data_IF_236271750932
#
_entry.id   IF_236271750932
#
_cell.length_a   1.000
_cell.length_b   1.000
_cell.length_c   1.000
_cell.angle_alpha   90.00
_cell.angle_beta   90.00
_cell.angle_gamma   90.00
#
_symmetry.space_group_name_H-M   'P 1'
#
loop_
_entity.id
_entity.type
_entity.pdbx_description
1 polymer ?
#
# COMPACT_ATOMS: atom_id res chain seq x y z
N UNK A 1 2.95 -5.67 10.92
CA UNK A 1 1.33 -5.56 11.19
C UNK A 1 0.91 -4.24 10.14
N UNK A 2 0.30 -4.39 9.28
CA UNK A 2 -0.06 -3.54 8.09
C UNK A 2 -1.30 -2.48 8.88
N UNK A 3 -0.97 -1.09 9.02
CA UNK A 3 -2.47 -0.67 9.63
C UNK A 3 -2.66 0.46 8.30
N UNK A 4 -3.41 0.22 7.50
CA UNK A 4 -3.92 0.92 6.72
C UNK A 4 -5.69 0.93 6.50
N UNK A 5 -6.10 1.83 5.83
CA UNK A 5 -7.35 2.11 5.61
C UNK A 5 -6.79 1.98 3.47
N UNK A 6 -6.69 1.25 3.30
CA UNK A 6 -5.75 1.12 1.80
C UNK A 6 -6.50 -0.11 0.81
N UNK A 7 -5.85 -0.42 -0.77
CA UNK A 7 -5.79 -0.75 -1.26
C UNK A 7 -4.44 -1.32 -1.46
N UNK A 8 -4.29 -2.66 -1.42
CA UNK A 8 -3.12 -3.54 -1.89
C UNK A 8 -3.14 -4.21 -3.35
N UNK A 9 -2.18 -3.94 -3.54
CA UNK A 9 -1.86 -5.22 -5.12
C UNK A 9 -0.75 -6.54 -4.11
N UNK A 10 -1.36 -7.25 -4.27
CA UNK A 10 -0.48 -8.82 -3.42
C UNK A 10 0.04 -9.12 -5.04
N UNK A 11 1.24 -9.41 -4.98
CA UNK A 11 1.72 -10.18 -6.03
C UNK A 11 2.75 -11.09 -5.11
N UNK A 12 2.54 -12.55 -5.63
CA UNK A 12 3.17 -13.54 -5.14
C UNK A 12 4.80 -13.97 -6.42
N UNK A 13 5.28 -13.90 -5.81
CA UNK A 13 7.04 -14.07 -6.60
C UNK A 13 7.79 -15.22 -6.09
N UNK A 14 8.46 -16.11 -7.08
CA UNK A 14 9.30 -17.14 -6.50
C UNK A 14 10.46 -16.55 -6.39
N UNK A 15 11.68 -17.23 -6.38
CA UNK A 15 12.90 -16.70 -6.00
C UNK A 15 13.76 -16.00 -7.22
N UNK A 16 12.88 -16.16 -8.61
CA UNK A 16 13.66 -15.97 -9.69
C UNK A 16 12.94 -14.52 -10.13
N UNK A 17 11.88 -14.57 -9.02
CA UNK A 17 10.64 -13.14 -9.21
C UNK A 17 9.69 -13.11 -10.91
N UNK A 18 9.28 -14.53 -10.57
CA UNK A 18 8.25 -15.43 -11.58
C UNK A 18 6.83 -15.19 -10.39
N UNK A 19 6.00 -14.81 -11.31
CA UNK A 19 4.84 -14.90 -11.17
C UNK A 19 4.21 -16.35 -10.35
N UNK A 20 3.75 -16.44 -9.14
CA UNK A 20 3.43 -17.66 -8.36
C UNK A 20 2.21 -17.43 -7.93
N UNK A 21 1.38 -18.99 -7.99
CA UNK A 21 0.01 -18.59 -7.24
C UNK A 21 0.58 -19.81 -5.48
N UNK A 22 0.06 -19.22 -4.63
CA UNK A 22 0.13 -20.20 -3.18
C UNK A 22 -0.29 -21.10 -3.27
N UNK A 23 0.35 -22.45 -2.57
CA UNK A 23 0.21 -23.24 -2.67
C UNK A 23 -0.86 -23.25 -1.29
N UNK A 24 -1.36 -22.81 -0.35
CA UNK A 24 -2.69 -22.13 0.47
C UNK A 24 -2.79 -21.36 0.58
N UNK A 25 -4.02 -20.50 1.02
CA UNK A 25 -4.35 -19.40 0.52
C UNK A 25 -4.01 -18.26 2.14
N UNK A 26 -3.53 -17.40 2.00
CA UNK A 26 -3.00 -16.51 2.70
C UNK A 26 -3.91 -15.91 3.96
N UNK A 27 -2.91 -15.44 4.97
CA UNK A 27 -3.94 -14.60 5.45
C UNK A 27 -3.35 -13.20 5.97
N UNK A 28 -4.03 -12.23 6.53
CA UNK A 28 -3.51 -10.95 6.34
C UNK A 28 -4.07 -10.19 7.86
N UNK A 29 -2.99 -9.91 8.60
CA UNK A 29 -3.70 -9.18 9.86
C UNK A 29 -3.83 -8.03 9.91
N UNK A 30 -4.96 -7.24 10.29
CA UNK A 30 -4.44 -5.35 10.23
C UNK A 30 -5.45 -5.07 11.51
N UNK A 31 -4.90 -3.73 11.83
CA UNK A 31 -5.62 -3.34 13.12
C UNK A 31 -6.58 -2.47 12.39
N UNK A 32 -7.64 -2.67 13.55
CA UNK A 32 -9.32 -2.07 13.06
C UNK A 32 -9.52 -0.59 12.86
N UNK A 33 -9.86 -0.02 11.87
CA UNK A 33 -10.52 1.22 11.54
C UNK A 33 -11.76 1.52 12.06
N UNK A 34 -12.03 2.13 12.40
CA UNK A 34 -13.35 2.54 12.93
C UNK A 34 -14.97 2.79 12.01
N UNK A 35 -14.73 2.21 10.71
CA UNK A 35 -15.54 2.42 9.64
C UNK A 35 -16.69 1.55 9.98
N UNK A 36 -17.87 1.19 9.80
CA UNK A 36 -19.41 0.22 10.08
C UNK A 36 -19.37 -0.45 8.68
N UNK A 37 -18.51 0.04 7.69
CA UNK A 37 -18.70 -0.19 6.37
C UNK A 37 -17.75 -1.07 5.37
N UNK A 38 -17.67 -1.96 5.91
CA UNK A 38 -16.18 -2.81 5.63
C UNK A 38 -16.48 -4.53 5.17
N UNK A 39 -15.72 -4.66 4.24
CA UNK A 39 -15.62 -6.18 3.62
C UNK A 39 -14.43 -6.07 2.89
N UNK A 40 -14.80 -6.91 2.03
CA UNK A 40 -13.22 -7.62 1.09
C UNK A 40 -13.88 -7.42 -0.39
N UNK A 41 -12.67 -6.77 -0.28
CA UNK A 41 -13.03 -6.54 -2.05
C UNK A 41 -12.10 -6.74 -2.72
N UNK A 42 -11.77 -7.45 -4.06
CA UNK A 42 -11.12 -7.89 -4.93
C UNK A 42 -11.31 -7.03 -5.74
N UNK A 43 -10.91 -6.37 -6.74
CA UNK A 43 -10.96 -6.00 -8.38
C UNK A 43 -10.94 -6.78 -9.67
N UNK A 44 -12.02 -7.20 -10.11
CA UNK A 44 -12.29 -7.91 -11.46
C UNK A 44 -12.10 -7.21 -12.50
N UNK A 45 -11.16 -7.02 -13.07
CA UNK A 45 -11.17 -6.07 -14.53
C UNK A 45 -11.07 -4.46 -13.78
N UNK A 46 -12.43 -4.11 -14.49
CA UNK A 46 -12.16 -2.82 -14.19
C UNK A 46 -13.46 -2.19 -13.31
N UNK A 47 -13.74 -3.70 -12.18
CA UNK A 47 -15.23 -3.10 -11.20
C UNK A 47 -14.43 -4.28 -10.03
N UNK A 48 -14.73 -3.68 -8.77
CA UNK A 48 -14.80 -3.80 -7.69
C UNK A 48 -16.20 -4.86 -6.97
N UNK A 49 -15.55 -5.87 -6.99
CA UNK A 49 -16.21 -7.44 -6.48
C UNK A 49 -16.20 -7.22 -5.17
N UNK A 50 -17.00 -7.58 -3.95
CA UNK A 50 -17.56 -7.58 -2.96
C UNK A 50 -17.04 -9.16 -2.66
N UNK A 51 -16.30 -9.82 -1.94
CA UNK A 51 -15.56 -11.32 -2.43
C UNK A 51 -15.89 -11.65 -0.72
N UNK A 52 -16.02 -10.88 0.02
CA UNK A 52 -15.99 -11.03 1.42
C UNK A 52 -16.77 -9.92 2.30
N UNK A 53 -17.96 -10.44 2.91
CA UNK A 53 -18.22 -9.37 4.24
C UNK A 53 -17.31 -9.91 5.52
N UNK A 54 -17.38 -8.58 6.62
CA UNK A 54 -17.21 -8.86 7.53
C UNK A 54 -18.31 -9.69 8.55
N UNK A 55 -17.33 -10.83 8.59
CA UNK A 55 -17.68 -11.85 9.68
C UNK A 55 -17.58 -11.52 10.93
N UNK A 56 -18.33 -10.96 11.72
CA UNK A 56 -17.89 -10.85 13.54
C UNK A 56 -18.37 -12.33 14.01
N UNK A 57 -17.29 -12.49 14.17
CA UNK A 57 -16.47 -13.77 15.07
C UNK A 57 -16.30 -13.24 16.32
N UNK A 58 -17.32 -12.65 17.41
CA UNK A 58 -17.30 -12.35 18.39
C UNK A 58 -16.30 -12.95 19.53
N UNK A 59 -15.85 -14.31 18.99
CA UNK A 59 -15.24 -15.36 20.00
C UNK A 59 -13.89 -15.89 19.39
N UNK A 60 -12.86 -16.14 20.01
CA UNK A 60 -11.97 -16.94 19.72
C UNK A 60 -12.46 -18.74 19.68
N UNK A 61 -11.78 -18.89 18.83
CA UNK A 61 -12.02 -20.53 18.45
C UNK A 61 -11.82 -21.42 19.33
N UNK A 62 -12.01 -22.42 20.28
CA UNK A 62 -11.25 -23.13 21.35
C UNK A 62 -9.96 -23.03 21.83
N UNK A 63 -9.42 -22.69 20.12
CA UNK A 63 -8.16 -23.84 20.68
C UNK A 63 -6.63 -22.45 20.42
N UNK A 64 -6.79 -21.29 20.83
CA UNK A 64 -5.86 -20.21 20.57
C UNK A 64 -5.69 -20.30 18.75
N UNK A 65 -6.11 -21.08 17.72
CA UNK A 65 -5.36 -20.80 16.41
C UNK A 65 -6.62 -20.76 15.19
N UNK A 66 -6.52 -19.06 14.72
CA UNK A 66 -7.19 -18.87 13.85
C UNK A 66 -7.15 -19.75 12.75
N UNK A 67 -6.59 -20.23 12.32
CA UNK A 67 -5.62 -20.79 10.64
C UNK A 67 -6.69 -22.22 10.97
N UNK A 68 -6.86 -22.85 12.11
CA UNK A 68 -7.33 -24.18 12.07
C UNK A 68 -8.95 -24.61 11.33
N UNK A 69 -9.31 -23.49 11.98
CA UNK A 69 -11.10 -23.57 11.23
C UNK A 69 -10.81 -23.72 9.90
N UNK A 70 -11.74 -24.35 9.19
CA UNK A 70 -12.43 -24.77 8.05
C UNK A 70 -11.89 -23.76 6.72
N UNK A 71 -11.05 -23.70 6.09
CA UNK A 71 -10.55 -23.01 4.93
C UNK A 71 -11.48 -23.67 3.83
N UNK A 72 -12.84 -23.19 4.04
CA UNK A 72 -13.87 -23.69 3.13
C UNK A 72 -13.00 -23.19 1.23
N UNK A 73 -12.50 -22.41 1.24
CA UNK A 73 -11.56 -21.66 0.52
C UNK A 73 -12.20 -19.96 -0.17
N UNK A 74 -13.52 -19.74 0.99
CA UNK A 74 -14.27 -18.52 0.53
C UNK A 74 -13.26 -17.41 1.16
N UNK A 75 -12.92 -16.10 1.04
CA UNK A 75 -12.14 -15.06 2.04
C UNK A 75 -13.05 -14.45 2.64
N UNK A 76 -12.67 -14.14 4.23
CA UNK A 76 -13.30 -14.09 4.60
C UNK A 76 -12.75 -13.00 6.09
N UNK A 77 -13.36 -12.33 6.44
CA UNK A 77 -12.87 -10.90 7.40
C UNK A 77 -13.59 -11.49 8.98
N UNK A 78 -12.52 -12.32 10.10
CA UNK A 78 -12.76 -12.40 11.05
C UNK A 78 -12.57 -11.06 12.08
N UNK A 79 -13.29 -10.74 12.66
CA UNK A 79 -12.88 -9.20 13.69
C UNK A 79 -12.82 -10.27 15.17
N UNK A 80 -12.12 -10.24 15.89
CA UNK A 80 -11.76 -10.80 17.45
C UNK A 80 -11.91 -9.26 18.10
N UNK A 81 -12.88 -9.48 19.03
CA UNK A 81 -12.79 -8.30 19.87
C UNK A 81 -12.61 -8.59 21.64
N UNK A 82 -12.47 -10.17 22.25
CA UNK A 82 -11.69 -10.34 22.83
C UNK A 82 -11.00 -11.50 22.93
N UNK A 83 -9.77 -11.42 23.35
CA UNK A 83 -9.37 -13.09 23.32
C UNK A 83 -8.87 -13.61 24.50
N UNK A 84 -9.23 -14.75 24.81
CA UNK A 84 -8.78 -15.75 26.06
C UNK A 84 -7.50 -15.59 26.23
N UNK A 85 -6.39 -15.75 24.85
CA UNK A 85 -5.31 -15.70 24.99
C UNK A 85 -4.01 -14.31 25.22
N UNK A 86 -4.39 -13.55 25.46
CA UNK A 86 -3.49 -12.06 26.12
C UNK A 86 -4.82 -10.89 25.75
N UNK A 87 -3.25 -9.95 25.78
CA UNK A 87 -3.75 -8.42 25.67
C UNK A 87 -4.77 -8.16 24.54
N UNK A 88 -6.36 -7.61 24.82
CA UNK A 88 -7.20 -7.09 24.08
C UNK A 88 -7.21 -6.44 23.40
N UNK A 89 -6.28 -7.11 21.88
CA UNK A 89 -6.04 -6.14 20.78
C UNK A 89 -7.61 -6.25 20.08
N UNK A 90 -8.33 -5.78 19.33
CA UNK A 90 -9.69 -6.04 18.33
C UNK A 90 -8.63 -6.49 16.98
N UNK A 91 -8.36 -7.87 16.90
CA UNK A 91 -7.74 -8.17 15.39
C UNK A 91 -8.55 -8.50 14.51
N UNK A 92 -7.86 -8.28 13.40
CA UNK A 92 -8.81 -8.63 11.92
C UNK A 92 -7.78 -9.32 11.03
N UNK A 93 -8.56 -10.67 10.62
CA UNK A 93 -7.96 -11.72 10.00
C UNK A 93 -8.43 -11.40 8.55
N UNK A 94 -7.89 -11.14 7.42
CA UNK A 94 -8.44 -11.41 5.98
C UNK A 94 -8.14 -12.68 5.96
N UNK A 95 -8.53 -14.21 5.20
CA UNK A 95 -8.31 -15.15 4.64
C UNK A 95 -8.69 -15.20 3.67
N UNK A 96 -8.40 -16.23 2.80
CA UNK A 96 -8.60 -17.19 1.62
C UNK A 96 -7.72 -16.25 0.12
N UNK A 97 -7.05 -15.38 0.13
CA UNK A 97 -6.45 -14.47 -0.64
C UNK A 97 -5.30 -15.87 -1.30
N UNK A 98 -5.70 -16.23 -2.55
CA UNK A 98 -5.14 -17.03 -3.41
C UNK A 98 -4.40 -16.83 -4.52
N UNK A 99 -5.13 -15.99 -5.07
CA UNK A 99 -4.99 -15.02 -6.40
C UNK A 99 -4.05 -13.59 -6.36
N UNK A 100 -3.16 -13.25 -7.20
CA UNK A 100 -2.60 -12.23 -7.70
C UNK A 100 -3.59 -11.01 -8.03
N UNK A 101 -4.05 -9.99 -6.92
CA UNK A 101 -4.72 -9.08 -7.37
C UNK A 101 -4.73 -7.69 -6.46
N UNK A 102 -5.91 -6.33 -7.17
CA UNK A 102 -6.05 -5.61 -6.24
C UNK A 102 -7.25 -5.86 -5.32
N UNK A 103 -6.60 -6.01 -3.81
CA UNK A 103 -7.34 -6.52 -2.34
C UNK A 103 -7.58 -4.86 -2.01
N UNK A 104 -8.77 -4.74 -1.81
CA UNK A 104 -9.32 -3.50 -0.95
C UNK A 104 -9.95 -4.30 0.39
N UNK A 105 -9.68 -3.96 1.63
CA UNK A 105 -10.16 -4.39 2.96
C UNK A 105 -11.24 -2.99 3.33
N UNK A 106 -11.47 -2.31 2.61
CA UNK A 106 -12.91 -1.48 3.31
C UNK A 106 -13.64 -1.17 2.03
N UNK A 107 -14.34 -0.03 1.90
CA UNK A 107 -15.49 0.08 0.83
C UNK A 107 -14.42 0.75 -0.05
N UNK A 108 -14.60 0.12 -1.14
CA UNK A 108 -13.59 0.76 -2.62
C UNK A 108 -13.90 2.13 -2.60
N UNK A 109 -12.90 2.62 -3.02
CA UNK A 109 -12.75 4.13 -3.52
C UNK A 109 -12.82 3.71 -4.68
N UNK A 110 -13.99 4.28 -5.91
CA UNK A 110 -14.55 4.29 -7.33
C UNK A 110 -13.70 4.73 -7.62
N UNK A 111 -12.74 5.93 -6.75
CA UNK A 111 -11.65 7.20 -7.66
C UNK A 111 -10.15 6.69 -7.28
N UNK A 112 -10.08 6.24 -8.15
CA UNK A 112 -8.55 5.71 -8.39
C UNK A 112 -7.69 5.87 -9.79
N UNK A 113 -6.86 6.72 -9.55
CA UNK A 113 -6.23 6.85 -10.91
C UNK A 113 -4.47 6.51 -10.89
N UNK A 114 -3.57 6.74 -11.82
CA UNK A 114 -2.21 6.75 -11.52
C UNK A 114 -1.53 7.71 -11.82
N UNK A 115 -0.03 7.87 -11.08
CA UNK A 115 0.83 8.47 -11.72
C UNK A 115 2.17 8.01 -11.92
N UNK A 116 2.68 8.39 -13.15
CA UNK A 116 4.12 7.83 -13.78
C UNK A 116 4.98 8.87 -13.94
N UNK A 117 6.38 8.57 -13.69
CA UNK A 117 7.28 9.18 -13.58
C UNK A 117 8.88 8.90 -13.80
N UNK A 118 9.85 9.61 -13.71
CA UNK A 118 11.50 8.99 -13.59
C UNK A 118 12.23 10.06 -12.25
N UNK A 119 13.27 8.97 -11.53
CA UNK A 119 13.39 9.20 -10.46
C UNK A 119 15.16 9.51 -10.88
N UNK A 120 15.77 10.61 -10.73
CA UNK A 120 16.84 10.62 -10.73
C UNK A 120 18.05 9.89 -9.10
N UNK A 121 18.65 8.68 -10.05
CA UNK A 121 19.22 8.13 -9.17
C UNK A 121 20.65 8.29 -9.40
N UNK A 122 20.84 9.00 -8.25
CA UNK A 122 22.81 9.69 -8.05
C UNK A 122 23.49 8.54 -7.86
N UNK A 123 23.26 7.35 -8.02
CA UNK A 123 24.43 5.66 -7.70
C UNK A 123 23.38 4.39 -7.52
N UNK A 124 24.13 3.62 -7.53
CA UNK A 124 23.70 2.19 -7.56
C UNK A 124 23.98 2.26 -5.60
N UNK A 125 23.17 0.40 -5.36
CA UNK A 125 22.89 0.28 -4.01
C UNK A 125 22.40 0.87 -3.56
N UNK A 126 21.61 2.40 -3.75
CA UNK A 126 20.79 2.98 -2.75
C UNK A 126 19.44 2.00 -2.59
N UNK A 127 19.50 2.40 -0.90
CA UNK A 127 17.72 1.76 -0.59
C UNK A 127 16.70 3.05 -1.18
N UNK A 128 16.20 3.03 -2.10
CA UNK A 128 14.88 3.75 -2.34
C UNK A 128 13.40 3.73 -2.02
N UNK A 129 13.02 4.78 -1.24
CA UNK A 129 11.58 4.60 -0.98
C UNK A 129 11.05 5.88 -1.42
N UNK A 130 9.58 5.52 -2.32
CA UNK A 130 9.16 6.59 -3.27
C UNK A 130 7.47 6.53 -2.75
N UNK A 131 7.36 7.66 -2.14
CA UNK A 131 5.90 7.93 -2.16
C UNK A 131 4.76 8.80 -2.23
N UNK A 132 3.50 9.02 -2.33
CA UNK A 132 3.11 9.77 -2.88
C UNK A 132 2.00 9.63 -1.31
N UNK A 133 2.00 10.95 -0.92
CA UNK A 133 0.91 11.44 0.64
C UNK A 133 -0.59 12.32 -0.14
N UNK A 134 -1.20 11.53 0.43
CA UNK A 134 -2.80 12.30 0.01
C UNK A 134 -2.95 13.55 0.87
N UNK A 135 -3.10 15.02 0.44
CA UNK A 135 -3.33 16.40 1.14
C UNK A 135 -4.38 16.65 1.98
N UNK A 136 -5.73 16.08 0.69
CA UNK A 136 -6.90 16.23 1.07
C UNK A 136 -7.57 15.31 0.92
N UNK A 137 -6.86 14.06 1.10
CA UNK A 137 -7.40 12.89 1.62
C UNK A 137 -6.34 12.26 2.57
N UNK A 138 -7.05 11.01 3.43
CA UNK A 138 -5.98 10.34 4.28
C UNK A 138 -5.41 9.00 3.32
N UNK A 139 -4.23 9.04 3.14
CA UNK A 139 -3.78 7.55 2.09
C UNK A 139 -2.47 8.12 1.87
N UNK A 140 -1.73 7.23 1.85
CA UNK A 140 -0.37 7.13 1.65
C UNK A 140 0.13 5.72 0.54
N UNK A 141 0.71 5.82 -0.95
CA UNK A 141 1.06 4.79 -1.78
C UNK A 141 2.32 4.97 -1.55
N UNK A 142 3.14 3.54 -2.31
CA UNK A 142 4.45 3.34 -2.44
C UNK A 142 5.15 3.08 -3.69
N UNK A 143 5.98 3.22 -4.42
CA UNK A 143 5.72 2.87 -5.69
C UNK A 143 7.52 1.72 -5.67
N UNK A 144 7.86 0.73 -6.24
CA UNK A 144 8.89 0.23 -7.01
C UNK A 144 9.54 0.96 -8.15
N UNK A 145 10.72 1.16 -7.72
CA UNK A 145 11.44 2.23 -8.74
C UNK A 145 12.73 1.08 -9.80
N UNK A 146 12.44 1.27 -11.00
CA UNK A 146 13.36 0.66 -11.70
C UNK A 146 14.30 0.56 -11.95
N UNK A 147 15.58 -0.38 -12.17
CA UNK A 147 16.75 0.04 -12.73
C UNK A 147 17.14 1.30 -13.42
N UNK A 148 16.57 1.71 -14.05
CA UNK A 148 16.57 3.01 -15.12
C UNK A 148 15.87 4.26 -14.58
N UNK A 149 14.90 4.37 -13.24
CA UNK A 149 14.54 5.13 -12.70
C UNK A 149 13.02 4.96 -12.93
N UNK A 150 12.16 4.43 -13.49
CA UNK A 150 11.20 5.11 -13.89
C UNK A 150 9.97 4.58 -12.78
N UNK A 151 9.41 5.00 -12.60
CA UNK A 151 8.27 4.58 -11.33
C UNK A 151 6.62 4.95 -11.78
N UNK A 152 5.95 3.93 -10.84
CA UNK A 152 4.39 4.28 -11.57
C UNK A 152 3.69 3.82 -9.85
N UNK A 153 2.71 4.48 -9.81
CA UNK A 153 2.27 4.20 -8.52
C UNK A 153 0.26 4.85 -8.48
N UNK A 154 -0.94 3.97 -8.16
CA UNK A 154 -1.58 3.93 -8.09
C UNK A 154 -2.42 5.68 -6.85
N UNK A 155 -2.82 6.41 -6.79
CA UNK A 155 -3.18 7.12 -5.97
C UNK A 155 -4.98 7.41 -6.08
N UNK A 156 -5.24 8.57 -4.73
CA UNK A 156 -6.76 8.91 -5.52
C UNK A 156 -6.88 9.58 -6.73
N UNK A 157 -8.10 9.34 -7.14
CA UNK A 157 -8.26 10.35 -8.11
C UNK A 157 -9.33 11.59 -7.91
N UNK A 158 -8.82 12.85 -8.84
CA UNK A 158 -9.63 13.88 -8.21
C UNK A 158 -8.47 14.65 -6.76
N UNK A 159 -7.73 14.47 -5.99
CA UNK A 159 -7.21 14.76 -5.37
C UNK A 159 -5.50 15.01 -5.32
N UNK A 160 -5.47 15.74 -4.48
CA UNK A 160 -3.89 16.49 -3.89
C UNK A 160 -2.92 15.58 -3.52
N UNK A 161 -1.60 15.15 -3.91
CA UNK A 161 -1.05 14.44 -3.77
C UNK A 161 0.38 15.29 -3.52
N UNK A 162 1.07 14.67 -3.01
CA UNK A 162 2.42 15.04 -2.67
C UNK A 162 3.53 13.77 -2.44
N UNK A 163 4.21 13.48 -4.00
CA UNK A 163 5.26 12.50 -4.25
C UNK A 163 6.81 12.94 -3.40
N UNK A 164 6.81 12.48 -3.23
CA UNK A 164 8.59 12.60 -2.50
C UNK A 164 9.32 11.27 -2.69
N UNK A 165 10.26 11.03 -2.70
CA UNK A 165 11.70 10.42 -2.61
C UNK A 165 12.78 10.20 -1.59
N UNK A 166 13.30 9.41 -0.75
CA UNK A 166 14.06 9.24 0.22
C UNK A 166 15.22 8.35 -0.13
N UNK A 167 16.27 8.17 -0.54
CA UNK A 167 17.49 7.23 -0.77
C UNK A 167 18.55 7.30 0.13
N UNK A 168 18.56 6.32 0.94
CA UNK A 168 19.81 5.93 1.65
C UNK A 168 20.57 5.25 1.05
N UNK A 169 22.06 5.50 1.65
CA UNK A 169 23.17 4.26 1.70
C UNK A 169 23.49 4.26 2.96
N UNK A 170 23.35 2.64 3.01
CA UNK A 170 23.90 2.42 4.38
C UNK A 170 25.23 2.10 4.66
N UNK A 171 26.26 1.60 3.53
CA UNK A 171 27.42 1.75 3.49
C UNK A 171 28.37 3.49 3.64
N UNK A 172 27.96 4.60 3.10
CA UNK A 172 28.32 5.67 3.24
C UNK A 172 27.86 6.69 4.03
N UNK A 173 26.60 6.02 4.69
CA UNK A 173 25.49 6.73 5.92
C UNK A 173 25.07 8.49 4.87
N UNK A 174 24.93 8.13 3.42
CA UNK A 174 24.59 9.24 2.92
C UNK A 174 23.36 9.28 2.62
N UNK A 175 22.37 10.46 2.19
CA UNK A 175 20.91 10.33 1.96
C UNK A 175 20.88 11.18 0.83
N UNK A 176 19.92 10.85 0.32
CA UNK A 176 19.35 12.11 -0.85
C UNK A 176 17.73 12.23 -0.75
N UNK A 177 17.21 13.04 -1.03
CA UNK A 177 16.41 13.59 -0.66
C UNK A 177 15.65 14.14 -1.90
N UNK A 178 14.20 14.52 -2.25
CA UNK A 178 13.43 14.75 -3.56
C UNK A 178 12.16 14.70 -3.33
N UNK A 179 11.43 15.90 -3.89
CA UNK A 179 10.38 16.54 -4.22
C UNK A 179 9.47 17.10 -5.28
N UNK A 180 8.33 16.35 -5.58
CA UNK A 180 7.66 17.25 -6.47
C UNK A 180 6.71 18.45 -6.31
N UNK A 181 6.49 19.04 -6.76
CA UNK A 181 5.43 20.06 -6.14
C UNK A 181 4.10 19.17 -6.33
N UNK A 182 3.11 20.11 -4.99
CA UNK A 182 2.25 19.30 -5.11
C UNK A 182 1.01 19.60 -6.33
N UNK A 183 0.57 17.67 -6.78
CA UNK A 183 0.39 17.90 -7.72
C UNK A 183 -0.99 17.80 -7.57
N UNK A 184 -2.45 18.00 -8.68
CA UNK A 184 -3.67 17.57 -8.62
C UNK A 184 -3.26 16.16 -9.70
N UNK A 185 -4.31 15.18 -9.08
CA UNK A 185 -4.42 13.91 -9.88
C UNK A 185 -5.34 13.75 -10.59
N UNK A 186 -5.41 12.84 -11.82
CA UNK A 186 -6.01 12.93 -12.83
C UNK A 186 -7.61 12.36 -12.55
N UNK A 187 -8.65 12.87 -13.00
CA UNK A 187 -10.20 12.34 -12.47
C UNK A 187 -10.54 10.86 -13.61
N UNK A 188 -9.90 10.74 -14.26
CA UNK A 188 -9.99 9.40 -15.17
C UNK A 188 -9.53 8.33 -14.18
N UNK A 189 -10.32 7.22 -13.66
CA UNK A 189 -9.51 6.17 -13.27
C UNK A 189 -9.03 5.39 -14.29
N UNK A 190 -7.81 4.87 -13.67
CA UNK A 190 -6.54 4.42 -14.25
C UNK A 190 -5.86 3.40 -13.48
N UNK A 191 -4.98 2.67 -13.53
CA UNK A 191 -3.76 1.61 -12.50
C UNK A 191 -2.68 1.15 -13.45
N UNK A 192 -1.85 1.55 -13.22
CA UNK A 192 -0.26 1.31 -13.64
C UNK A 192 -0.32 0.27 -14.03
N UNK A 193 -0.67 -0.95 -13.56
CA UNK A 193 -0.49 -2.28 -14.19
C UNK A 193 -1.48 -2.43 -15.06
N UNK A 194 -2.75 -2.00 -15.92
CA UNK A 194 -3.59 -2.42 -16.65
C UNK A 194 -3.33 -0.89 -17.82
N UNK A 195 -3.15 0.16 -17.30
CA UNK A 195 -2.82 1.32 -18.32
C UNK A 195 -2.34 2.07 -17.68
N UNK A 196 -1.12 1.91 -18.00
CA UNK A 196 0.21 2.72 -18.09
C UNK A 196 0.42 3.64 -18.84
N UNK A 197 -0.12 3.63 -19.95
CA UNK A 197 -0.16 4.65 -20.84
C UNK A 197 -1.56 5.73 -20.65
N UNK A 198 -2.38 5.55 -19.63
CA UNK A 198 -3.29 6.45 -19.16
C UNK A 198 -3.13 7.13 -17.85
N UNK A 199 -1.67 6.80 -17.34
CA UNK A 199 -0.73 7.74 -15.82
C UNK A 199 -0.77 8.69 -16.55
N UNK A 200 -0.99 9.52 -15.30
CA UNK A 200 -0.26 11.32 -15.41
C UNK A 200 0.95 10.88 -15.07
N UNK A 201 1.47 11.47 -16.34
CA UNK A 201 2.59 12.13 -15.99
C UNK A 201 3.29 13.26 -15.18
N UNK A 202 4.11 12.78 -14.55
CA UNK A 202 4.62 13.71 -12.86
C UNK A 202 5.88 14.61 -13.61
N UNK A 203 6.54 13.47 -14.47
CA UNK A 203 8.14 14.32 -15.00
C UNK A 203 8.93 13.53 -14.25
N UNK A 204 9.90 14.36 -13.97
CA UNK A 204 11.76 14.05 -13.69
C UNK A 204 11.22 14.29 -11.77
N UNK A 205 11.54 13.23 -11.11
CA UNK A 205 12.01 13.83 -9.70
C UNK A 205 13.11 13.46 -9.41
N UNK A 206 13.94 15.13 -9.01
CA UNK A 206 15.22 15.09 -8.87
C UNK A 206 15.44 15.15 -7.28
N UNK A 207 16.83 14.33 -7.17
CA UNK A 207 16.92 13.90 -6.04
C UNK A 207 18.24 14.61 -4.91
N UNK A 208 18.48 15.86 -4.00
CA UNK A 208 19.62 16.11 -3.83
C UNK A 208 20.20 15.46 -2.53
N UNK A 209 21.31 16.05 -2.21
CA UNK A 209 21.80 15.44 -1.06
C UNK A 209 21.78 16.06 0.36
N UNK A 210 20.57 14.98 1.27
CA UNK A 210 20.36 15.38 2.38
C UNK A 210 21.19 15.23 3.37
N UNK A 211 20.56 15.50 4.67
CA UNK A 211 20.89 15.21 5.97
C UNK A 211 20.83 13.97 6.98
N UNK A 212 21.52 13.94 7.76
CA UNK A 212 20.89 12.63 8.69
C UNK A 212 19.57 12.58 9.40
N UNK A 213 19.47 13.96 9.62
CA UNK A 213 18.42 14.86 10.63
C UNK A 213 17.24 14.15 9.89
N UNK A 214 17.34 14.42 8.50
CA UNK A 214 15.94 13.54 7.67
C UNK A 214 15.41 11.87 8.33
N UNK A 215 15.66 11.57 8.81
CA UNK A 215 15.54 10.48 9.14
C UNK A 215 15.15 10.05 10.72
N UNK A 216 15.97 11.16 11.29
CA UNK A 216 14.71 11.36 12.76
C UNK A 216 14.23 12.54 13.17
N UNK A 217 14.22 13.35 12.45
CA UNK A 217 13.32 14.63 12.84
C UNK A 217 12.13 14.96 11.54
N UNK A 218 10.87 14.34 12.11
CA UNK A 218 9.81 14.69 10.98
C UNK A 218 9.22 15.91 10.98
N UNK A 219 9.22 16.91 11.51
CA UNK A 219 9.38 17.72 11.19
C UNK A 219 10.49 18.31 9.85
N UNK A 220 11.43 18.29 10.60
CA UNK A 220 12.61 18.50 9.85
C UNK A 220 12.23 17.97 7.84
N UNK A 221 12.07 16.95 7.84
CA UNK A 221 11.69 16.12 6.63
C UNK A 221 10.55 16.99 6.58
N UNK A 222 9.73 16.52 6.99
CA UNK A 222 7.95 17.32 6.02
C UNK A 222 8.75 18.77 5.76
N UNK A 223 9.27 19.62 5.89
CA UNK A 223 9.89 20.85 5.68
C UNK A 223 10.48 20.83 4.58
N UNK A 224 11.79 19.97 4.69
CA UNK A 224 12.33 19.62 3.60
C UNK A 224 12.06 19.15 2.24
N UNK A 225 10.43 18.38 2.04
CA UNK A 225 9.50 18.58 1.01
C UNK A 225 8.51 19.12 0.96
N UNK A 226 8.47 20.39 1.07
CA UNK A 226 7.49 21.69 0.81
C UNK A 226 6.04 20.95 2.43
N UNK A 227 5.99 20.65 2.76
CA UNK A 227 4.82 19.73 3.74
C UNK A 227 5.21 20.45 5.34
N UNK A 228 3.80 21.17 5.83
CA UNK A 228 4.03 21.65 7.08
C UNK A 228 4.14 20.90 8.71
#
# INVERSE_FOLDING_TARGET
VLISDGMFHLEFLDARGQSVRPLRPLSVEMQPSQSEDMGMYRRDGTSWTRVGSAGIEQRWPEDCNVYRRQNDGRPRLILVEDSPCGESVAMRFYQGIDEPAWWNFDKPAPNITCIKGELSIPGNGLQIRLEAAGLDYLGLSSATVQPDGRFAMNVAADKKVKVYALLTDKSSRRIYLGSLPTLHTSSKTAFYNESESECQNVGLLEVHKGQIRHLTDADFFLKSIGLP
#
